data_IF_075691900787
#
_entry.id   IF_075691900787
#
_cell.length_a   1.000
_cell.length_b   1.000
_cell.length_c   1.000
_cell.angle_alpha   90.00
_cell.angle_beta   90.00
_cell.angle_gamma   90.00
#
_symmetry.space_group_name_H-M   'P 1'
#
loop_
_entity.id
_entity.type
_entity.pdbx_description
1 polymer ?
#
# COMPACT_ATOMS: atom_id res chain seq x y z
N UNK A 1 -7.98 -7.89 -16.10
CA UNK A 1 -8.58 -6.60 -15.19
C UNK A 1 -8.74 -7.45 -13.76
N UNK A 2 -8.30 -7.08 -12.75
CA UNK A 2 -8.01 -7.81 -11.39
C UNK A 2 -9.51 -7.98 -11.04
N UNK A 3 -10.19 -9.17 -10.35
CA UNK A 3 -11.37 -9.64 -9.77
C UNK A 3 -11.21 -9.31 -8.27
N UNK A 4 -11.83 -9.23 -7.64
CA UNK A 4 -11.94 -9.24 -6.23
C UNK A 4 -12.61 -10.71 -5.65
N UNK A 5 -11.65 -11.25 -4.80
CA UNK A 5 -12.15 -12.86 -4.66
C UNK A 5 -12.55 -12.91 -3.34
N UNK A 6 -11.66 -12.37 -2.63
CA UNK A 6 -11.84 -12.71 -1.01
C UNK A 6 -11.47 -11.20 -0.33
N UNK A 7 -11.76 -10.51 0.86
CA UNK A 7 -11.33 -9.47 1.41
C UNK A 7 -10.76 -10.48 2.76
N UNK A 8 -9.87 -9.89 3.50
CA UNK A 8 -9.15 -10.53 4.30
C UNK A 8 -8.88 -9.63 5.48
N UNK A 9 -8.99 -10.01 6.78
CA UNK A 9 -9.06 -9.57 7.96
C UNK A 9 -7.94 -10.65 8.89
N UNK A 10 -6.70 -9.70 9.16
CA UNK A 10 -5.66 -10.75 9.76
C UNK A 10 -5.65 -11.75 8.77
N UNK A 11 -5.61 -11.58 7.57
CA UNK A 11 -5.10 -13.04 6.29
C UNK A 11 -6.05 -13.90 6.56
N UNK A 12 -7.58 -13.62 7.21
CA UNK A 12 -8.54 -14.47 6.81
C UNK A 12 -9.50 -14.27 6.23
N UNK A 13 -10.52 -15.20 5.51
CA UNK A 13 -11.81 -14.37 4.84
C UNK A 13 -11.97 -15.59 4.44
N UNK A 14 -13.65 -15.69 3.63
CA UNK A 14 -14.56 -16.48 2.63
C UNK A 14 -14.18 -16.06 1.25
N UNK A 15 -14.37 -16.72 0.17
CA UNK A 15 -14.58 -16.84 -0.89
C UNK A 15 -15.81 -16.87 -0.98
N UNK A 16 -16.89 -15.43 -1.58
CA UNK A 16 -18.51 -16.01 -1.32
C UNK A 16 -18.36 -15.97 -3.41
N UNK A 17 -19.89 -17.19 -3.28
CA UNK A 17 -19.61 -17.11 -5.07
C UNK A 17 -20.93 -16.43 -5.37
N UNK A 18 -21.53 -16.27 -6.72
CA UNK A 18 -22.55 -15.41 -6.72
C UNK A 18 -23.85 -15.58 -6.39
N UNK A 19 -23.97 -17.31 -6.15
CA UNK A 19 -25.18 -17.49 -5.56
C UNK A 19 -25.28 -17.03 -3.97
N UNK A 20 -24.56 -16.45 -2.97
CA UNK A 20 -24.25 -16.37 -1.69
C UNK A 20 -23.71 -17.30 -0.84
N UNK A 21 -23.35 -18.42 -1.23
CA UNK A 21 -22.81 -19.19 -0.85
C UNK A 21 -21.46 -19.02 -0.38
N UNK A 22 -20.83 -19.40 0.78
CA UNK A 22 -19.36 -19.17 1.32
C UNK A 22 -18.35 -20.19 1.48
N UNK A 23 -17.22 -19.97 0.67
CA UNK A 23 -16.11 -21.18 1.30
C UNK A 23 -16.10 -20.97 3.31
N UNK A 24 -16.26 -22.12 3.72
CA UNK A 24 -16.02 -22.72 5.43
C UNK A 24 -14.92 -22.35 5.85
N UNK A 25 -13.80 -21.11 5.43
CA UNK A 25 -12.53 -20.97 5.67
C UNK A 25 -12.88 -20.22 7.06
N UNK A 26 -12.09 -20.57 7.83
CA UNK A 26 -11.67 -19.39 9.50
C UNK A 26 -11.83 -18.29 9.18
N UNK A 27 -12.33 -17.16 9.84
CA UNK A 27 -12.68 -16.30 9.98
C UNK A 27 -11.35 -15.58 11.01
N UNK A 28 -11.17 -14.29 11.44
CA UNK A 28 -10.91 -13.82 12.96
C UNK A 28 -11.73 -13.75 13.86
N UNK A 29 -11.06 -13.73 14.60
CA UNK A 29 -12.15 -14.22 15.77
C UNK A 29 -11.87 -13.32 16.70
N UNK A 30 -12.37 -11.99 17.25
CA UNK A 30 -11.74 -11.33 18.44
C UNK A 30 -12.89 -11.63 19.70
N UNK A 31 -11.96 -11.97 21.20
CA UNK A 31 -12.72 -12.60 22.31
C UNK A 31 -13.12 -11.20 23.03
N UNK A 32 -14.20 -10.81 23.96
CA UNK A 32 -14.24 -9.64 24.45
C UNK A 32 -15.47 -9.86 25.45
N UNK A 33 -15.16 -9.21 26.54
CA UNK A 33 -15.88 -9.32 28.08
C UNK A 33 -17.12 -8.28 28.07
N UNK A 34 -17.86 -8.74 28.31
CA UNK A 34 -19.26 -7.77 28.25
C UNK A 34 -19.17 -6.89 28.95
N UNK A 35 -19.20 -5.80 29.12
CA UNK A 35 -19.31 -4.03 29.54
C UNK A 35 -17.32 -4.06 29.80
N UNK A 36 -16.48 -4.13 28.84
CA UNK A 36 -15.18 -3.58 28.67
C UNK A 36 -15.43 -2.77 26.97
N UNK A 37 -14.33 -2.00 27.14
CA UNK A 37 -13.70 -1.45 26.29
C UNK A 37 -12.55 -2.03 25.48
N UNK A 38 -12.76 -1.56 24.00
CA UNK A 38 -11.73 -2.17 23.60
C UNK A 38 -10.92 -1.07 22.42
N UNK A 39 -9.93 -1.34 22.59
CA UNK A 39 -9.25 -0.29 20.77
C UNK A 39 -8.89 -1.17 19.72
N UNK A 40 -9.43 -0.81 19.07
CA UNK A 40 -8.94 -1.50 17.66
C UNK A 40 -8.35 -0.47 16.76
N UNK A 41 -7.14 -1.15 15.83
CA UNK A 41 -6.40 -0.84 15.32
C UNK A 41 -6.54 -1.26 13.88
N UNK A 42 -7.11 -0.42 12.91
CA UNK A 42 -7.43 -0.90 11.62
C UNK A 42 -6.27 -0.45 10.52
N UNK A 43 -5.68 -0.98 9.73
CA UNK A 43 -4.43 -1.22 8.85
C UNK A 43 -5.34 -1.37 7.20
N UNK A 44 -5.27 0.22 6.28
CA UNK A 44 -5.68 -0.35 5.00
C UNK A 44 -4.70 -0.76 4.54
N UNK A 45 -4.31 -2.62 4.71
CA UNK A 45 -3.62 -3.07 3.70
C UNK A 45 -3.57 -3.49 2.58
N UNK A 46 -4.60 -3.17 2.03
CA UNK A 46 -5.33 -3.77 0.38
C UNK A 46 -4.66 -2.95 -0.12
N UNK A 47 -4.60 -3.45 -1.65
CA UNK A 47 -3.93 -2.95 -2.93
C UNK A 47 -4.77 -2.59 -3.77
N UNK A 48 -6.03 -2.33 -3.88
CA UNK A 48 -7.44 -1.90 -4.81
C UNK A 48 -8.19 -1.02 -4.29
N UNK A 49 -8.89 -1.50 -2.95
CA UNK A 49 -10.34 -1.20 -2.68
C UNK A 49 -10.33 -0.92 -1.30
N UNK A 50 -11.09 0.24 -1.66
CA UNK A 50 -11.58 1.30 -0.24
C UNK A 50 -12.44 0.40 0.71
N UNK A 51 -12.64 0.17 2.02
CA UNK A 51 -13.54 -0.44 2.54
C UNK A 51 -14.20 0.30 3.53
N UNK A 52 -16.38 0.43 3.73
CA UNK A 52 -16.57 0.48 4.88
C UNK A 52 -16.38 -0.60 6.33
N UNK A 53 -15.85 -0.01 7.46
CA UNK A 53 -15.26 -0.53 8.11
C UNK A 53 -16.72 -0.61 9.43
N UNK A 54 -17.50 -1.82 9.61
CA UNK A 54 -18.44 -1.85 11.02
C UNK A 54 -18.67 -2.82 11.78
N UNK A 55 -18.96 -2.67 13.18
CA UNK A 55 -19.67 -3.80 14.06
C UNK A 55 -20.82 -4.11 14.12
N UNK A 56 -21.16 -4.68 13.12
CA UNK A 56 -23.19 -4.77 13.96
C UNK A 56 -23.38 -4.36 15.10
N UNK A 57 -24.53 -4.12 15.62
CA UNK A 57 -24.90 -3.13 16.73
C UNK A 57 -23.96 -2.82 17.14
N UNK A 58 -23.24 -2.11 17.04
CA UNK A 58 -21.85 -1.23 17.98
C UNK A 58 -21.47 0.10 17.59
N UNK A 59 -21.95 0.84 18.12
CA UNK A 59 -21.07 2.53 17.65
C UNK A 59 -19.43 2.14 17.84
N UNK A 60 -19.37 2.90 16.63
CA UNK A 60 -17.81 3.11 16.94
C UNK A 60 -17.02 4.75 17.25
N UNK A 61 -16.75 4.67 18.21
CA UNK A 61 -15.65 6.05 18.65
C UNK A 61 -13.78 5.77 18.01
N UNK A 62 -13.95 6.98 16.47
CA UNK A 62 -12.89 6.52 16.13
C UNK A 62 -12.20 8.10 16.71
N UNK A 63 -11.28 7.66 17.04
CA UNK A 63 -9.94 8.33 18.06
C UNK A 63 -8.37 8.45 17.76
N UNK A 64 -8.12 7.79 16.26
CA UNK A 64 -6.31 8.32 15.63
C UNK A 64 -7.08 7.93 13.99
N UNK A 65 -6.04 8.71 13.78
CA UNK A 65 -5.86 8.46 12.41
C UNK A 65 -4.20 8.53 11.77
N UNK A 66 -3.72 7.77 10.95
CA UNK A 66 -2.47 7.54 10.41
C UNK A 66 -1.08 7.51 11.88
N UNK A 67 -1.69 7.18 12.88
CA UNK A 67 -0.97 7.56 13.83
C UNK A 67 -1.07 8.82 14.94
N UNK A 68 -1.99 9.72 14.43
CA UNK A 68 -2.22 10.72 15.07
C UNK A 68 -3.82 10.78 15.72
N UNK A 69 -3.83 10.96 16.80
CA UNK A 69 -5.12 11.44 17.59
C UNK A 69 -5.85 12.51 17.31
N UNK A 70 -7.26 12.43 16.91
CA UNK A 70 -8.19 13.24 16.54
C UNK A 70 -9.33 13.42 17.84
N UNK A 71 -10.16 14.34 17.85
CA UNK A 71 -11.13 14.51 19.13
C UNK A 71 -11.84 13.25 17.99
N UNK A 72 -12.99 12.78 19.23
CA UNK A 72 -13.58 11.58 19.45
C UNK A 72 -14.82 11.88 18.13
N UNK A 73 -14.36 10.86 17.09
CA UNK A 73 -15.93 10.95 16.14
C UNK A 73 -16.64 9.27 16.48
N UNK A 74 -17.62 9.87 17.15
CA UNK A 74 -19.03 8.54 17.15
C UNK A 74 -19.49 8.45 15.73
N UNK A 75 -19.33 7.12 15.33
CA UNK A 75 -19.88 7.23 13.80
C UNK A 75 -20.47 4.92 14.24
N UNK A 76 -21.33 4.78 13.03
CA UNK A 76 -21.69 3.81 13.20
C UNK A 76 -20.91 2.47 12.17
N UNK A 77 -20.09 3.18 11.30
CA UNK A 77 -18.82 3.02 10.55
C UNK A 77 -17.75 4.15 10.10
N UNK A 78 -16.71 4.05 9.45
CA UNK A 78 -16.54 4.50 8.89
C UNK A 78 -15.09 3.71 7.60
N UNK A 79 -14.68 4.67 7.08
CA UNK A 79 -14.11 4.10 5.06
C UNK A 79 -12.80 4.48 5.12
N UNK A 80 -12.01 3.47 5.20
CA UNK A 80 -10.63 3.35 5.06
C UNK A 80 -10.04 2.88 3.79
N UNK A 81 -9.59 3.40 3.16
CA UNK A 81 -8.66 3.67 1.81
C UNK A 81 -7.20 2.71 2.25
N UNK A 82 -6.39 1.76 0.75
CA UNK A 82 -5.04 1.67 1.32
C UNK A 82 -4.02 2.31 1.62
N UNK A 83 -3.55 2.11 2.72
CA UNK A 83 -2.56 3.40 2.96
C UNK A 83 -2.90 3.94 4.42
N UNK A 84 -4.23 3.90 4.49
CA UNK A 84 -4.96 4.67 5.71
C UNK A 84 -4.65 4.04 7.26
N UNK A 85 -4.70 4.34 8.32
CA UNK A 85 -5.05 4.01 9.84
C UNK A 85 -6.11 4.29 10.47
N UNK A 86 -7.01 3.60 10.66
CA UNK A 86 -7.80 4.37 11.65
C UNK A 86 -7.64 3.39 13.10
N UNK A 87 -7.68 4.12 14.56
CA UNK A 87 -8.10 3.74 15.92
C UNK A 87 -9.48 4.14 15.95
N UNK A 88 -10.14 3.15 16.94
CA UNK A 88 -11.67 2.86 17.18
C UNK A 88 -11.66 2.37 18.91
N UNK A 89 -12.62 2.95 19.46
CA UNK A 89 -12.81 2.25 20.48
C UNK A 89 -14.46 1.96 20.27
N UNK A 90 -14.57 0.81 20.49
CA UNK A 90 -16.08 -0.02 20.81
C UNK A 90 -16.08 -0.89 22.20
N UNK A 91 -17.35 -0.06 22.90
CA UNK A 91 -17.52 -0.76 24.04
C UNK A 91 -18.68 -2.02 23.91
N UNK A 92 -17.84 -3.45 24.40
CA UNK A 92 -18.91 -4.48 24.08
C UNK A 92 -20.10 -3.93 25.68
N UNK A 93 -21.16 -3.28 25.00
CA UNK A 93 -22.29 -3.26 25.92
C UNK A 93 -23.40 -4.24 25.21
N UNK A 94 -23.41 -4.61 24.36
CA UNK A 94 -24.57 -5.68 23.92
C UNK A 94 -24.90 -6.87 24.41
N UNK A 95 -25.57 -7.58 24.32
CA UNK A 95 -26.42 -9.12 24.70
C UNK A 95 -24.83 -9.47 24.61
N UNK A 96 -24.75 -11.12 25.46
CA UNK A 96 -24.05 -12.18 24.93
C UNK A 96 -24.39 -12.34 23.81
N UNK A 97 -23.40 -12.60 22.70
CA UNK A 97 -23.37 -13.12 21.51
C UNK A 97 -22.51 -13.16 20.34
N UNK A 98 -22.52 -13.50 19.07
CA UNK A 98 -21.48 -13.36 18.56
C UNK A 98 -21.99 -12.11 17.62
N UNK A 99 -20.95 -11.57 17.34
CA UNK A 99 -21.58 -9.64 16.33
C UNK A 99 -20.47 -9.96 15.21
N UNK A 100 -20.63 -9.48 13.85
CA UNK A 100 -20.15 -9.55 12.67
C UNK A 100 -19.21 -7.79 12.69
N UNK A 101 -18.41 -8.50 12.42
CA UNK A 101 -17.41 -6.98 11.97
C UNK A 101 -16.69 -7.12 10.63
N UNK A 102 -17.53 -6.20 9.79
CA UNK A 102 -17.43 -6.15 8.47
C UNK A 102 -16.81 -5.24 7.94
N UNK A 103 -16.07 -5.22 6.78
CA UNK A 103 -15.57 -4.37 6.09
C UNK A 103 -15.96 -5.07 4.45
N UNK A 104 -16.79 -3.61 4.14
CA UNK A 104 -17.53 -4.15 2.55
C UNK A 104 -16.57 -3.12 1.98
N UNK A 105 -16.44 -3.32 0.75
CA UNK A 105 -16.21 -2.43 -0.59
C UNK A 105 -17.04 -1.15 -0.63
N UNK A 106 -16.43 -0.59 -1.34
CA UNK A 106 -17.26 0.89 -1.94
C UNK A 106 -17.74 0.79 -3.02
N UNK A 107 -17.35 -0.70 -3.66
CA UNK A 107 -18.28 -0.92 -4.97
C UNK A 107 -19.89 -0.76 -4.94
N UNK A 108 -20.70 -0.14 -6.42
CA UNK A 108 -21.81 0.03 -6.43
C UNK A 108 -22.12 -1.29 -7.31
N UNK A 109 -23.55 -1.79 -7.13
CA UNK A 109 -24.14 -3.26 -7.88
C UNK A 109 -23.45 -4.62 -7.91
N UNK A 110 -22.92 -4.86 -6.83
CA UNK A 110 -22.02 -5.89 -6.75
C UNK A 110 -22.30 -6.33 -4.84
N UNK A 111 -22.57 -7.74 -5.19
CA UNK A 111 -22.70 -8.35 -3.45
C UNK A 111 -21.39 -8.91 -3.26
N UNK A 112 -21.31 -9.43 -1.83
CA UNK A 112 -20.45 -10.00 -0.98
C UNK A 112 -18.76 -9.93 -0.96
N UNK A 113 -18.61 -8.09 -2.22
CA UNK A 113 -17.20 -8.10 -1.98
C UNK A 113 -16.93 -7.43 -0.49
N UNK A 114 -16.82 -8.14 0.26
CA UNK A 114 -16.80 -8.10 2.22
C UNK A 114 -15.67 -8.86 2.84
N UNK A 115 -14.61 -8.48 3.65
CA UNK A 115 -14.06 -8.92 4.54
C UNK A 115 -15.03 -9.67 5.85
N UNK A 116 -15.32 -10.80 6.34
CA UNK A 116 -15.69 -11.14 7.42
C UNK A 116 -14.26 -10.93 8.75
N UNK A 117 -15.15 -10.81 10.13
CA UNK A 117 -14.45 -11.32 10.92
C UNK A 117 -15.42 -11.26 12.19
N UNK A 118 -15.19 -11.74 13.53
CA UNK A 118 -16.24 -12.02 14.74
C UNK A 118 -15.93 -11.36 15.97
N UNK A 119 -16.62 -10.49 16.21
CA UNK A 119 -16.77 -9.59 17.58
C UNK A 119 -17.68 -10.93 18.78
N UNK A 120 -16.68 -11.95 19.43
CA UNK A 120 -16.91 -13.24 20.55
C UNK A 120 -17.26 -12.50 21.82
N UNK A 121 -18.63 -12.25 22.23
CA UNK A 121 -18.46 -11.73 23.48
C UNK A 121 -17.96 -13.17 24.02
N UNK A 122 -17.32 -13.56 25.42
CA UNK A 122 -17.35 -14.46 26.23
C UNK A 122 -18.19 -15.48 26.98
N UNK A 123 -18.31 -17.09 26.80
CA UNK A 123 -18.97 -17.47 27.08
C UNK A 123 -20.26 -17.46 26.41
N UNK A 124 -19.81 -16.91 24.59
CA UNK A 124 -21.13 -17.34 23.56
C UNK A 124 -20.55 -18.27 23.31
N UNK A 125 -21.47 -19.31 22.37
CA UNK A 125 -21.72 -20.34 21.63
C UNK A 125 -20.32 -19.91 20.56
N UNK A 126 -19.93 -21.45 19.78
CA UNK A 126 -18.50 -21.26 18.84
C UNK A 126 -19.44 -21.41 17.34
N UNK A 127 -20.67 -20.60 16.75
CA UNK A 127 -21.24 -20.50 15.64
C UNK A 127 -20.80 -19.22 15.26
N UNK A 128 -21.00 -18.74 13.89
CA UNK A 128 -21.16 -17.59 12.80
C UNK A 128 -22.21 -16.45 13.62
N UNK A 129 -22.16 -15.65 13.35
CA UNK A 129 -23.24 -14.47 13.37
C UNK A 129 -24.38 -14.55 12.56
N UNK A 130 -25.55 -14.43 13.00
CA UNK A 130 -26.74 -14.02 12.43
C UNK A 130 -26.99 -12.46 12.01
N UNK A 131 -26.75 -11.63 13.18
CA UNK A 131 -26.48 -10.32 12.79
C UNK A 131 -26.62 -9.88 11.31
N UNK A 132 -27.66 -8.61 11.52
CA UNK A 132 -27.07 -7.63 10.26
C UNK A 132 -26.73 -6.35 10.38
N UNK A 133 -26.09 -5.70 9.32
CA UNK A 133 -25.73 -4.03 9.61
C UNK A 133 -27.25 -3.34 9.80
N UNK A 134 -27.11 -2.33 10.54
CA UNK A 134 -28.16 -1.36 10.78
C UNK A 134 -28.99 -0.93 9.74
N UNK A 135 -30.07 -0.88 9.44
CA UNK A 135 -30.94 -0.63 8.43
C UNK A 135 -31.22 0.85 8.56
N UNK A 136 -30.61 1.79 7.72
CA UNK A 136 -30.76 3.37 8.18
C UNK A 136 -31.99 3.81 6.90
N UNK A 137 -32.91 4.44 7.84
CA UNK A 137 -34.00 5.10 7.46
C UNK A 137 -34.04 6.87 7.76
N UNK A 138 -34.93 6.96 6.47
CA UNK A 138 -35.01 8.76 6.40
C UNK A 138 -34.73 9.25 7.56
N UNK A 139 -35.64 9.28 8.66
CA UNK A 139 -35.48 9.70 10.30
C UNK A 139 -34.37 8.74 11.35
N UNK A 140 -33.96 8.24 11.07
CA UNK A 140 -32.39 7.52 11.55
C UNK A 140 -31.55 7.29 10.49
N UNK A 141 -30.96 8.60 10.21
CA UNK A 141 -29.65 8.01 9.25
C UNK A 141 -28.44 7.48 9.66
N UNK A 142 -27.62 6.62 9.31
CA UNK A 142 -26.87 6.32 9.53
C UNK A 142 -25.37 7.59 9.56
N UNK A 143 -24.51 7.15 10.28
CA UNK A 143 -23.14 7.83 10.41
C UNK A 143 -21.89 7.39 9.68
N UNK A 144 -21.36 7.77 8.66
CA UNK A 144 -20.39 7.51 8.22
C UNK A 144 -19.37 8.19 8.50
N UNK A 145 -18.30 8.21 8.38
CA UNK A 145 -16.61 8.70 9.12
C UNK A 145 -16.12 8.49 7.69
N UNK A 146 -15.05 9.67 7.40
CA UNK A 146 -13.39 9.65 6.02
C UNK A 146 -14.62 9.15 4.93
N UNK A 147 -15.86 9.97 4.34
CA UNK A 147 -15.92 10.05 3.54
C UNK A 147 -15.25 10.57 2.06
N UNK A 148 -14.59 10.08 0.83
CA UNK A 148 -13.72 10.40 -0.18
C UNK A 148 -14.94 11.22 -0.99
N UNK A 149 -16.09 11.18 -0.80
CA UNK A 149 -17.05 12.26 -1.64
C UNK A 149 -17.91 12.95 -0.52
N UNK A 150 -18.42 14.25 -1.00
CA UNK A 150 -19.11 15.34 -0.34
C UNK A 150 -20.36 14.59 0.46
N UNK A 151 -21.04 14.09 -0.08
CA UNK A 151 -22.33 13.25 0.72
C UNK A 151 -22.66 11.71 -0.13
N UNK A 152 -23.47 10.68 0.37
CA UNK A 152 -24.19 9.67 -0.11
C UNK A 152 -25.53 10.23 -0.63
N UNK A 153 -25.65 9.25 -2.13
CA UNK A 153 -27.12 10.03 -2.39
C UNK A 153 -28.57 10.06 -1.28
N UNK A 154 -29.43 10.55 -1.38
CA UNK A 154 -30.38 10.92 -0.50
C UNK A 154 -31.08 9.65 -0.23
N UNK A 155 -31.34 8.69 -1.24
CA UNK A 155 -32.05 7.63 -0.99
C UNK A 155 -31.37 6.65 0.15
N UNK A 156 -29.77 6.72 0.55
CA UNK A 156 -28.97 5.98 0.69
C UNK A 156 -29.54 5.84 2.50
N UNK A 157 -29.77 7.00 3.25
CA UNK A 157 -30.23 7.75 3.95
C UNK A 157 -28.81 7.68 5.20
N UNK A 158 -27.76 8.07 4.50
CA UNK A 158 -26.39 8.27 5.32
C UNK A 158 -26.11 9.90 5.15
N UNK A 159 -25.61 9.86 6.47
CA UNK A 159 -24.88 11.59 6.65
C UNK A 159 -23.26 10.93 6.62
N UNK A 160 -22.27 11.88 5.90
CA UNK A 160 -21.23 11.68 5.29
C UNK A 160 -20.81 12.37 6.80
N UNK A 161 -19.25 12.64 7.27
CA UNK A 161 -18.51 12.71 7.81
C UNK A 161 -17.24 12.83 7.60
N UNK A 162 -17.15 13.56 6.55
CA UNK A 162 -15.71 14.13 5.53
C UNK A 162 -14.53 14.11 6.94
N UNK A 163 -13.52 14.11 6.11
CA UNK A 163 -11.95 14.10 6.81
C UNK A 163 -12.22 15.44 7.10
N UNK A 164 -12.29 16.68 6.24
CA UNK A 164 -12.21 18.01 7.00
C UNK A 164 -13.03 18.07 8.22
N UNK A 165 -13.27 18.05 8.62
CA UNK A 165 -14.65 17.68 9.53
C UNK A 165 -13.73 17.27 11.11
N UNK A 166 -12.90 16.27 10.67
CA UNK A 166 -12.09 15.83 12.00
C UNK A 166 -10.85 16.93 12.47
N UNK A 167 -11.05 16.78 13.38
CA UNK A 167 -9.42 17.98 14.34
C UNK A 167 -8.80 17.00 14.92
N UNK A 168 -7.63 17.54 15.29
CA UNK A 168 -6.83 16.75 15.86
C UNK A 168 -6.92 16.57 17.38
N UNK A 169 -6.67 16.50 17.96
CA UNK A 169 -6.85 16.21 19.37
C UNK A 169 -5.68 16.78 20.11
N UNK A 170 -4.94 17.01 19.74
CA UNK A 170 -3.76 17.94 20.27
C UNK A 170 -3.63 19.14 19.60
N UNK A 171 -3.25 20.03 20.77
CA UNK A 171 -3.18 21.52 20.19
C UNK A 171 -1.72 21.37 19.22
N UNK A 172 -1.66 21.25 18.08
CA UNK A 172 -0.81 21.23 17.00
C UNK A 172 -0.94 22.88 15.96
N UNK A 173 0.25 23.21 16.44
CA UNK A 173 0.68 24.44 15.26
C UNK A 173 0.85 23.55 13.95
N UNK A 174 -0.47 24.21 12.96
CA UNK A 174 0.40 24.36 11.74
C UNK A 174 1.22 25.13 11.04
N UNK A 175 1.98 24.92 10.60
CA UNK A 175 3.52 25.72 9.75
C UNK A 175 2.70 26.70 9.30
N UNK A 176 3.56 27.88 8.87
CA UNK A 176 3.15 28.83 8.32
C UNK A 176 1.91 29.72 8.78
N UNK A 177 1.28 29.76 9.82
CA UNK A 177 0.60 30.03 10.38
C UNK A 177 0.76 31.47 11.61
N UNK A 178 1.46 30.62 12.88
CA UNK A 178 2.26 31.43 13.93
C UNK A 178 3.52 31.94 13.61
N UNK A 179 3.93 31.08 12.92
CA UNK A 179 5.58 31.20 12.55
C UNK A 179 5.81 31.05 10.74
N UNK A 180 6.47 31.09 10.52
CA UNK A 180 6.89 31.10 9.00
C UNK A 180 5.88 31.28 8.26
N UNK A 181 5.32 33.02 8.56
CA UNK A 181 3.91 32.74 7.50
C UNK A 181 4.21 33.67 6.32
N UNK A 182 4.96 33.81 5.90
CA UNK A 182 6.02 34.23 4.47
C UNK A 182 6.84 33.57 3.97
N UNK A 183 6.64 32.22 4.54
CA UNK A 183 7.49 30.70 3.64
C UNK A 183 6.43 30.05 3.20
N UNK A 184 6.01 29.90 2.49
CA UNK A 184 4.41 28.84 2.45
C UNK A 184 5.05 28.93 0.57
N UNK A 185 5.27 28.16 0.31
CA UNK A 185 5.55 27.82 -1.11
C UNK A 185 4.21 26.70 -1.75
N UNK A 186 3.68 27.07 -2.65
CA UNK A 186 2.09 26.43 -3.03
C UNK A 186 2.97 25.54 -3.91
N UNK A 187 2.83 24.34 -4.24
CA UNK A 187 3.01 23.37 -5.92
C UNK A 187 1.66 22.66 -5.86
N UNK A 188 1.30 22.31 -7.20
CA UNK A 188 -0.31 22.15 -7.60
C UNK A 188 1.09 20.66 -7.99
N UNK A 189 0.13 19.47 -7.93
CA UNK A 189 0.44 17.91 -8.25
C UNK A 189 -1.49 17.43 -8.77
N UNK A 190 -1.73 17.58 -10.04
CA UNK A 190 -2.31 16.21 -10.42
C UNK A 190 -2.04 14.86 -10.72
N UNK A 191 -3.01 14.04 -9.88
CA UNK A 191 -2.45 12.93 -9.77
C UNK A 191 -4.23 12.14 -11.09
N UNK A 192 -3.60 11.99 -11.96
CA UNK A 192 -4.88 11.64 -13.26
C UNK A 192 -4.48 10.33 -14.37
N UNK A 193 -4.72 9.86 -15.33
CA UNK A 193 -4.53 9.31 -16.45
C UNK A 193 -4.63 10.40 -17.43
N UNK A 194 -4.41 10.93 -17.71
CA UNK A 194 -4.16 11.90 -18.99
C UNK A 194 -4.57 11.61 -20.13
N UNK A 195 -5.44 12.18 -20.71
CA UNK A 195 -6.02 11.92 -22.15
C UNK A 195 -7.79 11.32 -22.21
N UNK A 196 -7.74 10.72 -23.48
CA UNK A 196 -9.02 10.51 -23.76
C UNK A 196 -8.46 8.47 -23.93
N UNK A 197 -7.39 8.33 -24.03
CA UNK A 197 -7.22 6.75 -24.06
C UNK A 197 -6.31 6.08 -22.75
N UNK A 198 -6.70 4.83 -22.58
CA UNK A 198 -5.86 4.34 -21.50
C UNK A 198 -4.52 4.85 -21.72
N UNK A 199 -4.24 5.76 -20.83
CA UNK A 199 -3.29 6.38 -20.39
C UNK A 199 -2.37 5.79 -19.22
N UNK A 200 -0.97 5.92 -19.08
CA UNK A 200 -0.39 5.70 -17.71
C UNK A 200 -0.95 6.53 -16.65
N UNK A 201 -1.12 5.98 -15.38
CA UNK A 201 -0.82 7.02 -14.26
C UNK A 201 0.17 8.02 -14.09
N UNK A 202 0.07 8.85 -13.57
CA UNK A 202 1.01 10.45 -13.57
C UNK A 202 0.58 11.09 -12.62
N UNK A 203 2.02 12.15 -12.00
CA UNK A 203 1.75 13.19 -11.76
C UNK A 203 2.39 14.37 -12.73
N UNK A 204 1.37 15.44 -13.08
CA UNK A 204 1.20 16.60 -13.88
C UNK A 204 1.68 16.02 -15.77
N UNK A 205 0.93 14.68 -15.85
CA UNK A 205 1.91 13.86 -16.91
C UNK A 205 3.11 13.70 -17.09
N UNK A 206 3.69 13.51 -16.02
CA UNK A 206 5.10 12.89 -16.09
C UNK A 206 4.18 11.59 -15.41
N UNK A 207 4.50 10.03 -16.48
CA UNK A 207 4.38 8.81 -15.82
C UNK A 207 5.95 8.64 -15.30
N UNK A 208 5.89 8.19 -13.78
CA UNK A 208 6.92 8.26 -12.96
C UNK A 208 7.58 6.69 -13.44
N UNK A 209 8.76 6.89 -14.24
CA UNK A 209 9.57 5.73 -14.15
C UNK A 209 10.98 5.53 -13.38
N UNK A 210 11.06 4.24 -12.75
CA UNK A 210 11.66 3.79 -11.52
C UNK A 210 12.98 4.46 -11.87
N UNK A 211 14.23 4.75 -11.63
CA UNK A 211 15.55 4.53 -11.60
C UNK A 211 15.87 3.66 -11.65
N UNK A 212 16.79 3.31 -12.79
CA UNK A 212 17.61 2.52 -13.33
C UNK A 212 18.86 1.83 -11.94
N UNK A 213 18.94 2.85 -11.57
CA UNK A 213 19.73 2.92 -10.22
C UNK A 213 19.07 2.85 -8.83
N UNK A 214 19.61 2.74 -7.69
CA UNK A 214 18.70 4.01 -6.39
C UNK A 214 19.48 4.50 -6.72
N UNK A 215 18.02 5.74 -6.55
CA UNK A 215 18.40 7.42 -6.47
C UNK A 215 19.06 7.34 -5.13
N UNK A 216 18.88 6.99 -3.92
CA UNK A 216 19.44 7.70 -2.67
C UNK A 216 21.32 7.40 -2.81
N UNK A 217 21.71 6.08 -3.42
CA UNK A 217 23.36 5.59 -3.40
C UNK A 217 23.51 6.56 -4.52
N UNK A 218 23.13 6.46 -5.54
CA UNK A 218 23.52 6.61 -6.92
C UNK A 218 22.73 7.52 -8.02
N UNK A 219 22.94 8.52 -7.56
CA UNK A 219 21.66 10.01 -7.62
C UNK A 219 22.32 10.31 -8.98
N UNK A 220 23.68 10.50 -9.12
CA UNK A 220 24.34 11.02 -10.40
C UNK A 220 24.22 10.31 -11.67
N UNK A 221 24.30 9.11 -11.49
CA UNK A 221 23.78 8.01 -12.26
C UNK A 221 22.26 7.77 -12.80
N UNK A 222 21.51 8.37 -12.50
CA UNK A 222 20.38 8.65 -12.80
C UNK A 222 19.75 9.11 -14.15
N UNK A 223 19.84 8.62 -15.04
CA UNK A 223 19.62 8.82 -16.37
C UNK A 223 17.99 9.43 -16.53
N UNK A 224 17.09 8.74 -15.99
CA UNK A 224 15.69 8.98 -16.55
C UNK A 224 15.05 9.78 -16.32
N UNK A 225 15.68 11.24 -15.63
CA UNK A 225 14.94 12.46 -15.61
C UNK A 225 14.20 13.25 -16.63
N UNK A 226 13.45 14.01 -16.48
CA UNK A 226 12.20 14.57 -17.10
C UNK A 226 12.73 15.96 -18.51
N UNK A 227 12.86 15.48 -19.62
CA UNK A 227 13.60 17.27 -20.48
C UNK A 227 12.23 18.03 -20.31
N UNK A 228 12.67 19.64 -20.03
CA UNK A 228 11.55 20.23 -20.25
C UNK A 228 10.33 20.28 -21.42
N UNK A 229 11.22 19.82 -22.61
CA UNK A 229 10.92 19.73 -23.65
C UNK A 229 9.37 18.90 -24.15
N UNK A 230 9.71 17.58 -23.54
CA UNK A 230 8.51 16.67 -23.60
C UNK A 230 7.67 16.70 -22.93
N UNK A 231 7.54 17.21 -21.56
CA UNK A 231 6.35 17.25 -20.98
C UNK A 231 6.02 18.72 -21.19
N UNK A 232 4.20 18.53 -20.60
CA UNK A 232 3.46 19.84 -20.83
C UNK A 232 1.83 20.03 -20.63
N UNK A 233 1.41 21.07 -20.70
CA UNK A 233 -0.19 20.76 -20.24
C UNK A 233 -0.60 19.71 -21.20
N UNK A 234 -0.74 19.65 -22.35
CA UNK A 234 -1.86 18.73 -23.14
C UNK A 234 -0.50 17.55 -23.53
N UNK A 235 0.71 17.20 -22.93
CA UNK A 235 1.58 16.15 -23.21
C UNK A 235 2.40 15.84 -21.88
N UNK A 236 2.32 14.07 -22.54
CA UNK A 236 2.46 13.22 -21.39
C UNK A 236 3.91 12.58 -21.68
N UNK A 237 4.88 12.60 -20.88
CA UNK A 237 6.28 12.09 -20.50
C UNK A 237 6.45 11.01 -19.73
N UNK A 238 7.88 10.72 -19.95
CA UNK A 238 7.68 9.49 -19.03
C UNK A 238 9.20 9.45 -18.84
N UNK A 239 9.07 9.29 -17.22
CA UNK A 239 10.73 9.90 -16.76
C UNK A 239 10.68 9.66 -15.02
N UNK A 240 11.40 9.80 -14.17
CA UNK A 240 11.98 10.37 -12.87
C UNK A 240 11.59 10.98 -12.79
N UNK A 241 9.93 11.69 -12.42
CA UNK A 241 9.90 12.97 -12.02
C UNK A 241 10.48 13.34 -10.37
N UNK A 242 11.17 14.07 -10.61
CA UNK A 242 11.98 14.98 -9.02
C UNK A 242 11.71 16.29 -9.03
N UNK A 243 11.05 16.71 -7.20
CA UNK A 243 11.11 17.72 -6.93
C UNK A 243 12.09 17.98 -6.13
N UNK A 244 12.79 19.25 -5.76
CA UNK A 244 13.73 19.82 -4.76
C UNK A 244 12.83 20.68 -3.79
N UNK A 245 13.20 20.11 -2.70
CA UNK A 245 12.38 20.59 -1.47
C UNK A 245 13.44 21.31 -0.37
N UNK A 246 13.42 22.50 -0.24
CA UNK A 246 14.68 23.80 0.95
C UNK A 246 14.10 22.93 2.21
N UNK A 247 15.35 22.87 2.49
CA UNK A 247 15.06 23.10 4.25
C UNK A 247 14.91 24.21 4.36
N UNK A 248 13.77 23.73 5.78
CA UNK A 248 13.12 24.60 6.52
C UNK A 248 11.96 25.42 5.78
N UNK A 249 11.76 25.13 4.34
CA UNK A 249 10.70 25.49 3.54
C UNK A 249 9.14 25.21 4.29
N UNK A 250 8.01 25.53 4.78
CA UNK A 250 6.91 25.40 4.41
C UNK A 250 5.94 25.09 2.73
N UNK A 251 5.67 23.83 2.91
CA UNK A 251 5.32 23.43 1.58
C UNK A 251 3.53 23.00 1.75
N UNK A 252 3.14 23.59 1.16
CA UNK A 252 1.62 23.84 0.67
C UNK A 252 1.01 23.29 -0.34
N UNK A 253 1.22 21.94 -0.62
CA UNK A 253 0.46 20.37 -1.82
C UNK A 253 -1.01 20.85 -1.98
N UNK A 254 -1.25 21.37 -2.93
CA UNK A 254 -2.68 21.56 -3.79
C UNK A 254 -2.81 19.71 -4.87
N UNK A 255 -3.15 18.50 -3.83
CA UNK A 255 -3.28 17.72 -4.80
C UNK A 255 -4.64 17.58 -5.40
N UNK A 256 -4.43 17.07 -6.59
CA UNK A 256 -5.65 17.42 -7.73
C UNK A 256 -6.14 15.85 -8.31
N UNK A 257 -6.98 15.84 -8.93
CA UNK A 257 -7.58 14.55 -9.60
C UNK A 257 -9.00 15.02 -10.62
N UNK A 258 -8.10 16.10 -11.89
CA UNK A 258 -8.75 16.98 -12.23
C UNK A 258 -8.39 16.80 -13.82
N UNK A 259 -9.40 17.33 -14.99
CA UNK A 259 -9.00 17.68 -16.41
C UNK A 259 -9.29 16.31 -17.23
N UNK A 260 -9.07 15.98 -18.46
CA UNK A 260 -9.19 14.42 -19.10
C UNK A 260 -8.82 13.56 -18.99
N UNK A 261 -8.97 12.80 -18.64
CA UNK A 261 -8.34 11.26 -17.77
C UNK A 261 -8.18 11.13 -16.16
N UNK A 262 -9.05 12.35 -15.44
CA UNK A 262 -9.45 12.03 -14.25
C UNK A 262 -9.80 10.64 -14.28
N UNK A 263 -9.69 10.25 -13.24
CA UNK A 263 -10.02 8.72 -12.56
C UNK A 263 -10.76 8.83 -11.66
N UNK A 264 -10.74 7.57 -11.17
CA UNK A 264 -11.12 7.36 -9.85
C UNK A 264 -10.39 7.95 -8.52
N UNK A 265 -10.65 8.38 -7.23
CA UNK A 265 -10.12 8.76 -6.28
C UNK A 265 -9.10 8.29 -5.85
N UNK A 266 -8.15 9.04 -5.74
CA UNK A 266 -6.51 8.38 -5.36
C UNK A 266 -6.34 8.23 -4.22
N UNK A 267 -5.76 7.44 -3.21
CA UNK A 267 -5.05 7.35 -1.58
C UNK A 267 -3.55 7.96 -2.05
N UNK A 268 -3.29 9.54 -1.87
CA UNK A 268 -1.78 9.88 -1.99
C UNK A 268 -1.25 9.71 -0.54
N UNK A 269 -0.31 8.43 -1.01
CA UNK A 269 0.83 8.61 0.27
C UNK A 269 1.94 9.73 0.38
N UNK A 270 2.68 10.02 1.03
CA UNK A 270 3.97 10.84 1.40
C UNK A 270 4.62 10.14 2.69
N UNK A 271 6.04 9.76 1.68
CA UNK A 271 7.22 9.68 2.48
C UNK A 271 7.92 9.78 3.76
N UNK A 272 8.29 9.87 4.57
CA UNK A 272 9.19 10.53 5.62
C UNK A 272 8.74 11.93 6.20
N UNK A 273 6.97 11.75 5.72
CA UNK A 273 5.90 13.02 6.48
C UNK A 273 4.93 12.70 6.90
N UNK A 274 4.33 12.99 7.79
CA UNK A 274 3.09 13.78 8.13
C UNK A 274 2.82 15.17 7.85
N UNK A 275 1.56 15.37 7.02
CA UNK A 275 1.30 16.59 6.60
C UNK A 275 -0.10 16.91 7.44
N UNK A 276 -0.55 18.00 7.71
CA UNK A 276 -1.86 18.95 8.17
C UNK A 276 -2.87 18.62 6.74
N UNK A 277 -3.97 18.24 7.07
CA UNK A 277 -4.75 18.28 5.82
C UNK A 277 -5.84 19.77 5.86
N UNK A 278 -5.84 20.53 5.09
CA UNK A 278 -5.89 21.99 5.32
C UNK A 278 -7.81 22.16 5.00
N UNK A 279 -8.17 21.58 3.87
CA UNK A 279 -9.02 21.77 2.96
C UNK A 279 -9.17 20.54 1.86
N UNK A 280 -10.24 20.28 1.58
CA UNK A 280 -11.18 19.52 0.70
C UNK A 280 -12.14 20.07 -0.31
N UNK A 281 -11.63 20.11 -1.40
CA UNK A 281 -12.29 20.89 -2.41
C UNK A 281 -13.35 19.78 -3.47
N UNK A 282 -14.44 19.56 -3.25
CA UNK A 282 -15.14 18.37 -4.16
C UNK A 282 -16.10 18.92 -4.92
N UNK A 283 -16.06 18.39 -6.30
CA UNK A 283 -16.55 18.46 -7.18
C UNK A 283 -18.20 18.73 -6.82
N UNK A 284 -19.19 19.09 -8.13
CA UNK A 284 -20.32 18.55 -7.95
C UNK A 284 -20.71 17.35 -8.02
N UNK A 285 -21.92 16.95 -7.45
CA UNK A 285 -22.52 15.46 -8.00
C UNK A 285 -23.95 15.90 -7.71
N UNK A 286 -24.49 15.10 -8.59
CA UNK A 286 -25.84 15.04 -8.64
C UNK A 286 -26.32 14.13 -7.20
N UNK A 287 -27.20 14.69 -6.66
CA UNK A 287 -28.05 14.27 -5.33
C UNK A 287 -28.59 12.99 -5.05
N UNK A 288 -29.06 12.78 -6.31
CA UNK A 288 -30.24 11.35 -6.11
C UNK A 288 -29.24 10.32 -6.67
N UNK A 289 -28.36 9.96 -7.77
CA UNK A 289 -27.74 9.09 -8.16
C UNK A 289 -25.99 9.00 -7.45
N UNK A 290 -25.89 10.03 -6.55
CA UNK A 290 -24.11 10.13 -6.44
C UNK A 290 -23.16 10.45 -7.35
N UNK A 291 -23.33 10.69 -8.44
CA UNK A 291 -22.22 10.79 -9.79
C UNK A 291 -21.86 11.81 -9.94
N UNK A 292 -20.87 12.10 -9.92
CA UNK A 292 -20.02 13.25 -9.97
C UNK A 292 -20.72 13.71 -11.76
N UNK A 293 -20.74 15.40 -10.84
CA UNK A 293 -21.17 16.08 -12.60
C UNK A 293 -20.61 17.15 -13.52
N UNK A 294 -19.79 17.99 -12.81
CA UNK A 294 -18.87 19.01 -12.83
C UNK A 294 -17.88 18.89 -11.85
N UNK A 295 -16.43 19.50 -12.07
CA UNK A 295 -15.28 19.54 -11.73
C UNK A 295 -15.39 20.86 -10.98
N UNK A 296 -14.49 20.97 -9.53
CA UNK A 296 -14.66 22.50 -8.46
C UNK A 296 -13.72 23.46 -9.25
N UNK A 297 -14.29 24.49 -9.27
CA UNK A 297 -14.13 25.80 -10.19
C UNK A 297 -13.21 26.27 -9.42
N UNK A 298 -12.25 26.17 -8.02
CA UNK A 298 -11.71 26.89 -7.54
C UNK A 298 -10.49 26.49 -8.18
N UNK A 299 -9.89 25.97 -8.84
CA UNK A 299 -8.90 25.49 -9.45
C UNK A 299 -8.82 25.44 -10.84
N UNK A 300 -8.25 26.25 -11.69
CA UNK A 300 -8.31 26.43 -13.11
C UNK A 300 -7.12 25.37 -13.60
N UNK A 301 -7.58 24.67 -14.68
CA UNK A 301 -6.58 24.07 -15.35
C UNK A 301 -5.83 24.24 -16.42
N UNK A 302 -6.63 25.51 -17.05
CA UNK A 302 -5.59 25.99 -18.37
C UNK A 302 -5.77 27.24 -18.69
N UNK A 303 -6.35 28.20 -17.93
CA UNK A 303 -6.28 29.73 -18.13
C UNK A 303 -7.87 30.07 -19.00
N UNK A 304 -7.67 31.05 -19.82
CA UNK A 304 -8.77 30.80 -21.36
C UNK A 304 -9.22 30.02 -21.77
N UNK A 305 -8.96 29.03 -22.11
CA UNK A 305 -8.81 27.65 -22.84
C UNK A 305 -9.90 26.67 -22.46
N UNK A 306 -10.42 26.18 -23.33
CA UNK A 306 -11.40 24.80 -23.18
C UNK A 306 -10.81 24.11 -22.17
N UNK A 307 -11.39 24.33 -20.60
CA UNK A 307 -11.42 23.39 -19.75
C UNK A 307 -11.58 21.92 -19.81
N UNK A 308 -12.84 21.41 -20.90
CA UNK A 308 -12.66 20.06 -21.00
C UNK A 308 -12.03 19.03 -21.98
N UNK A 309 -10.72 20.50 -22.68
CA UNK A 309 -9.84 19.14 -23.21
C UNK A 309 -8.08 19.45 -22.75
N UNK A 310 -8.60 19.92 -21.10
CA UNK A 310 -7.12 20.29 -20.48
C UNK A 310 -7.37 18.48 -19.93
N UNK A 311 -5.73 18.65 -19.70
CA UNK A 311 -5.21 17.39 -18.67
C UNK A 311 -4.63 17.89 -17.21
N UNK A 312 -4.93 19.30 -16.92
CA UNK A 312 -4.67 19.72 -15.97
C UNK A 312 -3.15 19.81 -15.33
N UNK A 313 -2.13 19.91 -15.96
CA UNK A 313 -0.75 19.23 -15.67
C UNK A 313 -0.13 20.73 -15.10
N UNK A 314 -1.02 21.87 -15.74
CA UNK A 314 -0.29 22.76 -14.54
C UNK A 314 -1.04 24.32 -14.12
N UNK A 315 -1.80 22.95 -13.53
CA UNK A 315 -2.96 23.93 -12.59
C UNK A 315 -2.21 24.88 -12.00
N UNK A 316 -3.54 26.44 -11.67
CA UNK A 316 -3.15 27.58 -11.13
C UNK A 316 -4.36 27.40 -9.96
N UNK A 317 -4.45 28.52 -9.40
CA UNK A 317 -5.79 28.79 -8.68
C UNK A 317 -6.84 29.83 -9.78
N UNK A 318 -8.01 29.91 -10.13
CA UNK A 318 -8.50 30.46 -10.52
C UNK A 318 -8.67 31.94 -10.14
N UNK A 319 -8.54 32.04 -8.74
CA UNK A 319 -8.35 33.25 -8.31
C UNK A 319 -6.71 33.43 -8.08
N UNK A 320 -6.25 34.17 -9.11
CA UNK A 320 -4.66 34.42 -9.17
C UNK A 320 -4.23 35.03 -7.50
N UNK A 321 -5.02 36.11 -6.94
CA UNK A 321 -4.96 36.37 -5.23
C UNK A 321 -4.80 35.59 -4.43
N UNK A 322 -5.19 34.07 -4.58
CA UNK A 322 -4.83 32.97 -3.84
C UNK A 322 -3.62 32.57 -3.59
N UNK A 323 -3.56 32.09 -2.47
CA UNK A 323 -1.95 31.67 -2.33
C UNK A 323 -1.73 31.52 -0.24
N UNK A 324 -0.76 30.20 -0.09
CA UNK A 324 -0.66 30.41 1.33
C UNK A 324 -2.02 30.83 2.27
N UNK A 325 -1.83 30.80 3.15
CA UNK A 325 -3.25 31.55 4.39
C UNK A 325 -4.40 32.27 3.41
N UNK A 326 -4.23 32.63 2.04
CA UNK A 326 -5.12 33.43 1.86
C UNK A 326 -6.45 32.83 0.82
N UNK A 327 -6.46 31.33 0.92
CA UNK A 327 -7.09 30.79 0.27
C UNK A 327 -7.99 30.38 1.30
N UNK A 328 -9.55 31.14 0.84
CA UNK A 328 -10.73 30.78 1.42
C UNK A 328 -10.72 29.26 2.02
N UNK A 329 -11.37 29.14 3.38
CA UNK A 329 -11.80 27.95 3.85
C UNK A 329 -10.88 27.19 4.33
N UNK A 330 -9.49 27.16 4.41
CA UNK A 330 -9.09 26.66 5.31
C UNK A 330 -8.78 26.56 6.08
N UNK A 331 -8.87 25.10 7.22
CA UNK A 331 -8.63 24.36 8.46
C UNK A 331 -7.60 24.70 9.37
N UNK A 332 -7.10 25.95 9.50
CA UNK A 332 -5.64 26.21 10.05
C UNK A 332 -6.16 25.71 11.81
N UNK A 333 -6.74 25.56 12.22
CA UNK A 333 -7.37 25.45 13.72
C UNK A 333 -7.23 23.76 14.08
N UNK A 334 -6.32 23.12 14.45
CA UNK A 334 -6.12 21.68 14.56
C UNK A 334 -6.52 20.83 13.28
N UNK A 335 -6.46 21.10 12.37
CA UNK A 335 -6.48 19.68 11.30
C UNK A 335 -6.07 18.44 11.40
N UNK A 336 -6.95 17.27 11.16
CA UNK A 336 -5.90 16.16 11.24
C UNK A 336 -4.74 16.08 10.27
N UNK A 337 -3.60 15.29 11.33
CA UNK A 337 -2.72 14.67 10.55
C UNK A 337 -2.37 13.45 10.06
N UNK A 338 -2.17 13.20 8.74
CA UNK A 338 -2.44 12.38 8.06
C UNK A 338 -0.14 11.86 6.89
N UNK A 339 -0.95 10.75 6.83
CA UNK A 339 0.38 10.76 5.68
C UNK A 339 -0.45 10.09 4.33
N UNK A 340 -1.82 10.06 4.47
CA UNK A 340 -2.14 9.41 3.37
C UNK A 340 -3.81 9.85 3.14
N UNK A 341 -4.09 10.42 1.88
CA UNK A 341 -5.38 11.42 2.01
C UNK A 341 -5.94 11.31 0.29
N UNK A 342 -6.95 10.61 0.46
CA UNK A 342 -7.94 11.07 -0.63
C UNK A 342 -8.20 12.08 -1.37
N UNK A 343 -7.57 11.97 -2.68
CA UNK A 343 -8.20 12.56 -4.00
C UNK A 343 -9.69 12.79 -4.14
N UNK A 344 -10.18 13.36 -4.20
CA UNK A 344 -11.33 12.91 -4.83
C UNK A 344 -11.27 13.24 -6.34
N UNK A 345 -12.21 12.59 -7.49
CA UNK A 345 -12.59 13.12 -8.96
C UNK A 345 -12.81 13.98 -9.30
N UNK A 346 -12.15 14.46 -9.66
CA UNK A 346 -12.64 16.16 -10.41
C UNK A 346 -12.38 17.27 -9.01
N UNK A 347 -12.26 16.73 -8.27
CA UNK A 347 -10.99 17.70 -6.96
C UNK A 347 -10.24 18.12 -6.45
N UNK A 348 -10.12 18.62 -5.22
CA UNK A 348 -8.58 18.52 -4.88
C UNK A 348 -8.44 18.19 -3.80
N UNK A 349 -7.22 18.65 -2.37
CA UNK A 349 -7.17 18.46 -1.17
C UNK A 349 -5.90 19.45 -1.17
N UNK A 350 -6.07 20.22 -0.14
CA UNK A 350 -4.75 21.25 0.32
C UNK A 350 -4.52 20.34 1.64
N UNK A 351 -2.97 19.76 1.57
CA UNK A 351 -1.97 19.58 2.16
C UNK A 351 -1.12 20.31 3.01
N UNK A 352 -0.36 20.69 4.00
CA UNK A 352 0.62 21.61 4.36
C UNK A 352 1.68 20.64 5.23
N UNK A 353 2.81 20.57 5.05
CA UNK A 353 4.05 20.18 5.84
C UNK A 353 5.37 21.05 5.80
N UNK A 354 6.38 21.14 6.77
CA UNK A 354 7.66 21.78 6.83
C UNK A 354 8.51 20.61 6.21
N UNK A 355 9.37 21.08 5.43
CA UNK A 355 10.57 20.50 4.85
C UNK A 355 11.42 20.36 6.20
N UNK A 356 11.43 19.46 7.18
CA UNK A 356 12.79 19.71 7.86
C UNK A 356 13.44 17.76 8.22
N UNK A 357 13.27 16.80 7.33
CA UNK A 357 13.68 15.66 6.89
C UNK A 357 14.30 15.65 5.88
N UNK A 358 15.95 15.94 5.82
CA UNK A 358 16.62 15.54 4.56
C UNK A 358 16.52 14.61 4.45
N UNK A 359 16.12 14.04 3.16
CA UNK A 359 16.31 12.76 2.71
C UNK A 359 15.23 12.45 0.92
N UNK A 360 15.22 11.52 0.42
CA UNK A 360 14.75 11.25 -0.81
C UNK A 360 13.38 10.91 -0.76
N UNK A 361 12.36 11.42 -0.64
CA UNK A 361 10.84 10.68 -0.65
C UNK A 361 9.92 10.16 -1.84
N UNK A 362 9.29 9.29 -1.51
CA UNK A 362 8.68 9.08 -2.64
C UNK A 362 7.03 9.87 -2.44
N UNK A 363 6.58 10.03 -3.44
CA UNK A 363 4.46 10.56 -3.03
C UNK A 363 3.97 9.83 -4.08
N UNK A 364 3.00 8.72 -4.24
CA UNK A 364 2.74 7.95 -4.78
C UNK A 364 1.44 7.37 -4.56
N UNK A 365 0.31 7.26 -5.25
CA UNK A 365 -0.90 6.72 -5.44
C UNK A 365 -0.42 5.08 -4.07
N UNK A 366 -1.36 4.95 -3.48
CA UNK A 366 -1.38 3.96 -2.62
C UNK A 366 -2.79 2.89 -3.13
N UNK A 367 -2.91 2.94 -4.72
CA UNK A 367 -3.57 1.89 -4.89
C UNK A 367 -2.08 1.34 -5.83
N UNK A 368 -1.80 0.11 -5.61
CA UNK A 368 -0.57 -0.69 -6.20
C UNK A 368 -0.44 -0.42 -7.25
N UNK A 369 -2.12 -0.45 -8.45
CA UNK A 369 -1.87 -0.67 -9.64
C UNK A 369 -1.39 1.01 -10.42
N UNK A 370 -1.90 1.43 -9.31
CA UNK A 370 -1.62 3.06 -10.27
C UNK A 370 -0.19 3.65 -9.69
N UNK A 371 0.45 3.28 -8.69
CA UNK A 371 1.79 3.30 -8.22
C UNK A 371 2.68 2.63 -9.18
N UNK A 372 2.46 1.17 -9.28
CA UNK A 372 3.05 1.06 -10.42
C UNK A 372 2.99 0.73 -11.97
N UNK A 373 2.02 1.56 -12.33
CA UNK A 373 1.49 2.15 -13.69
C UNK A 373 2.30 3.58 -13.97
N UNK A 374 3.20 4.60 -12.51
CA UNK A 374 3.56 5.40 -12.42
C UNK A 374 3.13 6.48 -12.14
N UNK A 375 2.20 6.30 -11.38
CA UNK A 375 1.45 7.47 -10.67
C UNK A 375 2.07 7.65 -9.54
N UNK A 376 3.23 8.47 -9.53
CA UNK A 376 4.44 9.00 -8.63
C UNK A 376 5.10 10.13 -8.84
N UNK A 377 5.99 10.91 -7.88
CA UNK A 377 7.17 11.52 -7.90
C UNK A 377 8.13 11.31 -6.97
N UNK A 378 9.04 11.94 -6.63
CA UNK A 378 10.38 11.97 -6.02
C UNK A 378 10.50 13.39 -5.26
N UNK A 379 10.07 13.25 -4.24
CA UNK A 379 10.49 14.85 -3.24
C UNK A 379 12.47 14.72 -2.76
N UNK A 380 12.99 15.36 -3.26
CA UNK A 380 14.43 15.37 -3.33
C UNK A 380 14.68 16.75 -1.97
N UNK A 381 14.75 16.22 -0.52
CA UNK A 381 14.60 17.34 0.55
C UNK A 381 16.07 17.63 0.86
N UNK A 382 16.41 18.90 1.30
CA UNK A 382 17.71 19.52 1.38
C UNK A 382 18.59 18.66 1.20
N UNK A 383 18.82 18.03 -0.02
CA UNK A 383 19.94 17.52 -0.80
C UNK A 383 21.47 17.42 0.06
N UNK A 384 21.59 19.07 0.14
CA UNK A 384 22.77 18.99 0.69
C UNK A 384 22.87 18.98 2.56
N UNK A 385 21.62 18.09 3.01
CA UNK A 385 21.76 18.28 4.54
C UNK A 385 21.47 16.38 4.45
N UNK A 386 21.70 15.58 3.32
CA UNK A 386 20.93 14.36 3.57
C UNK A 386 21.79 13.71 4.23
N UNK A 387 21.49 12.97 5.29
CA UNK A 387 22.26 12.00 6.04
C UNK A 387 23.54 11.11 4.95
N UNK A 388 24.62 10.64 5.47
CA UNK A 388 25.81 9.78 5.25
C UNK A 388 25.14 8.54 5.33
N UNK A 389 25.30 7.78 3.55
CA UNK A 389 24.40 6.50 3.73
C UNK A 389 25.16 5.52 4.85
N UNK A 390 24.51 4.46 5.09
CA UNK A 390 25.51 3.27 6.13
C UNK A 390 26.46 2.77 5.09
N UNK A 391 27.23 2.65 5.80
CA UNK A 391 28.44 1.89 4.78
C UNK A 391 28.00 0.22 4.64
N UNK A 392 28.26 -0.35 3.17
CA UNK A 392 27.36 -1.63 2.52
C UNK A 392 26.24 -1.64 2.03
N UNK A 393 25.27 -0.25 2.03
CA UNK A 393 24.19 -0.17 1.58
C UNK A 393 24.71 -0.81 -0.04
N UNK A 394 23.76 -1.65 -0.52
CA UNK A 394 23.71 -1.98 -1.70
C UNK A 394 23.42 -1.10 -2.78
N UNK A 395 24.50 -1.17 -4.10
CA UNK A 395 24.36 -0.34 -5.18
C UNK A 395 24.31 -1.21 -6.05
N UNK A 396 23.55 -0.72 -7.33
CA UNK A 396 23.16 -1.18 -8.61
C UNK A 396 24.44 -1.99 -8.99
N UNK A 397 24.91 -2.60 -9.03
CA UNK A 397 26.56 -3.75 -9.48
C UNK A 397 27.35 -4.02 -8.51
N UNK A 398 26.73 -4.23 -7.47
CA UNK A 398 27.52 -4.55 -6.17
C UNK A 398 26.98 -6.28 -6.28
N UNK A 399 25.44 -6.75 -6.83
CA UNK A 399 25.34 -7.90 -7.10
C UNK A 399 26.19 -8.49 -8.31
N UNK A 400 27.49 -9.31 -7.87
CA UNK A 400 27.80 -10.21 -8.69
C UNK A 400 27.22 -11.47 -8.82
N UNK A 401 26.78 -11.78 -9.83
CA UNK A 401 26.10 -13.12 -10.40
C UNK A 401 26.79 -14.19 -10.56
N UNK A 402 27.58 -14.49 -9.41
CA UNK A 402 28.50 -15.36 -8.97
C UNK A 402 28.17 -17.16 -9.58
N UNK A 403 28.37 -17.04 -11.34
CA UNK A 403 27.76 -18.42 -11.34
C UNK A 403 28.43 -19.82 -10.96
N UNK A 404 28.05 -20.14 -9.95
CA UNK A 404 28.57 -20.98 -8.90
C UNK A 404 27.58 -22.46 -9.30
N UNK A 405 27.40 -22.53 -10.46
CA UNK A 405 26.90 -23.92 -11.50
C UNK A 405 28.28 -24.39 -12.09
N UNK A 406 28.78 -23.12 -11.99
CA UNK A 406 30.43 -23.87 -12.97
C UNK A 406 31.68 -23.84 -11.49
N UNK A 407 30.87 -24.09 -10.26
CA UNK A 407 32.28 -24.45 -9.11
C UNK A 407 31.37 -25.61 -8.48
N UNK A 408 30.12 -25.56 -8.15
CA UNK A 408 29.56 -26.77 -7.95
C UNK A 408 29.74 -28.56 -8.90
N UNK A 409 29.61 -27.69 -10.06
CA UNK A 409 30.25 -28.99 -10.80
C UNK A 409 31.53 -29.62 -11.26
N UNK A 410 32.46 -28.01 -10.76
CA UNK A 410 33.84 -29.06 -10.59
C UNK A 410 34.36 -29.41 -9.19
N UNK A 411 33.32 -29.18 -8.40
CA UNK A 411 33.26 -30.08 -6.86
C UNK A 411 32.70 -31.75 -7.44
N UNK A 412 31.56 -31.57 -7.80
CA UNK A 412 30.97 -33.10 -8.17
C UNK A 412 32.01 -34.03 -9.25
N UNK A 413 32.40 -33.15 -9.77
CA UNK A 413 32.92 -33.69 -10.93
C UNK A 413 34.65 -34.19 -10.30
N UNK A 414 35.10 -33.97 -9.20
CA UNK A 414 36.00 -34.75 -8.32
C UNK A 414 35.97 -35.54 -7.81
N UNK A 415 34.48 -35.61 -6.98
CA UNK A 415 34.54 -36.51 -5.87
C UNK A 415 34.04 -37.53 -7.13
N UNK A 416 33.27 -37.51 -8.08
CA UNK A 416 32.29 -38.75 -8.82
C UNK A 416 34.29 -39.22 -9.88
N UNK A 417 34.87 -38.52 -9.55
CA UNK A 417 36.50 -39.25 -9.80
C UNK A 417 37.11 -39.71 -9.17
N UNK A 418 37.29 -39.45 -7.72
CA UNK A 418 37.61 -39.83 -6.68
C UNK A 418 37.03 -41.43 -6.29
N UNK A 419 35.76 -41.49 -6.09
CA UNK A 419 35.04 -42.76 -6.15
C UNK A 419 35.34 -43.75 -7.16
N UNK A 420 35.00 -43.25 -8.54
CA UNK A 420 35.98 -44.17 -9.64
C UNK A 420 36.59 -44.78 -9.31
N UNK A 421 38.38 -43.78 -8.60
CA UNK A 421 39.92 -44.47 -8.45
C UNK A 421 39.51 -45.39 -7.07
N UNK A 422 39.17 -44.77 -6.40
CA UNK A 422 38.69 -46.19 -5.00
C UNK A 422 38.40 -47.27 -5.23
N UNK A 423 37.02 -47.23 -6.31
CA UNK A 423 36.03 -48.64 -6.91
C UNK A 423 37.29 -49.20 -7.40
N UNK A 424 38.16 -48.62 -8.35
CA UNK A 424 38.88 -49.53 -9.09
C UNK A 424 40.06 -50.18 -8.67
N UNK A 425 40.30 -49.30 -7.49
CA UNK A 425 41.72 -49.95 -6.33
C UNK A 425 40.78 -50.95 -5.64
N UNK A 426 39.48 -51.12 -5.30
CA UNK A 426 38.84 -51.60 -4.57
C UNK A 426 38.83 -53.61 -5.73
N UNK A 427 38.24 -52.99 -6.70
CA UNK A 427 37.87 -54.16 -7.10
C UNK A 427 39.50 -54.83 -7.76
N UNK A 428 40.65 -54.18 -8.03
CA UNK A 428 41.72 -54.68 -8.29
C UNK A 428 42.13 -55.77 -6.61
N UNK A 429 42.24 -54.93 -5.31
CA UNK A 429 42.51 -55.36 -4.51
C UNK A 429 41.85 -56.91 -4.11
N UNK A 430 40.18 -57.32 -4.83
CA UNK A 430 39.73 -57.66 -4.65
C UNK A 430 39.51 -59.26 -5.42
N UNK A 431 40.01 -58.63 -6.76
CA UNK A 431 40.67 -59.83 -8.19
C UNK A 431 42.12 -60.38 -7.10
N UNK A 432 42.87 -59.43 -6.62
CA UNK A 432 43.60 -60.23 -6.00
C UNK A 432 43.72 -60.97 -4.83
N UNK A 433 43.08 -60.97 -4.10
CA UNK A 433 42.43 -62.15 -3.12
C UNK A 433 41.73 -63.43 -3.67
N UNK A 434 40.98 -62.81 -4.56
CA UNK A 434 40.38 -64.34 -5.69
C UNK A 434 41.48 -64.86 -5.59
N UNK A 435 43.16 -64.07 -6.73
CA UNK A 435 43.47 -64.70 -7.32
C UNK A 435 44.77 -65.40 -6.35
N UNK A 436 44.95 -65.22 -4.95
CA UNK A 436 45.48 -65.61 -3.91
C UNK A 436 45.04 -66.80 -3.33
N UNK A 437 43.21 -66.27 -3.28
CA UNK A 437 42.60 -68.03 -3.19
C UNK A 437 42.52 -68.88 -3.72
N UNK A 438 42.30 -68.53 -5.23
CA UNK A 438 42.78 -69.65 -6.38
C UNK A 438 43.91 -69.73 -6.09
N UNK A 439 45.47 -69.34 -5.95
CA UNK A 439 46.43 -69.79 -5.64
C UNK A 439 46.50 -70.76 -4.52
N UNK A 440 46.27 -70.33 -3.69
CA UNK A 440 46.36 -70.93 -2.52
C UNK A 440 45.52 -72.68 -2.24
N UNK A 441 44.16 -72.66 -3.02
CA UNK A 441 43.42 -73.50 -3.69
C UNK A 441 44.35 -74.29 -4.28
N UNK A 442 45.26 -74.27 -4.73
CA UNK A 442 45.52 -74.85 -5.88
C UNK A 442 46.92 -75.71 -5.64
N UNK A 443 47.61 -74.80 -4.32
CA UNK A 443 48.68 -75.56 -3.90
C UNK A 443 48.22 -76.35 -2.37
N UNK A 444 46.65 -76.30 -2.13
CA UNK A 444 46.48 -76.93 -1.23
C UNK A 444 46.31 -78.33 -2.05
N UNK A 445 46.06 -78.41 -3.28
CA UNK A 445 45.86 -79.18 -3.75
C UNK A 445 46.78 -80.49 -3.95
N UNK A 446 47.88 -79.21 -4.31
CA UNK A 446 49.14 -80.29 -4.66
C UNK A 446 49.96 -80.52 -3.39
N UNK A 447 49.91 -80.23 -2.35
CA UNK A 447 49.81 -80.44 -1.29
C UNK A 447 49.47 -82.19 -0.75
N UNK A 448 48.16 -82.28 -0.95
CA UNK A 448 47.37 -83.83 -0.83
C UNK A 448 47.90 -84.65 -1.78
N UNK A 449 48.39 -84.24 -2.98
CA UNK A 449 49.17 -85.50 -4.26
C UNK A 449 50.68 -85.95 -3.30
N UNK A 450 51.48 -84.55 -2.27
CA UNK A 450 52.48 -84.85 -1.97
C UNK A 450 52.92 -85.50 -0.71
N UNK A 451 51.12 -85.49 -0.16
CA UNK A 451 51.39 -86.51 1.04
C UNK A 451 51.26 -87.72 0.94
N UNK A 452 50.68 -88.64 -0.32
CA UNK A 452 50.26 -89.68 -0.52
C UNK A 452 51.50 -90.15 -1.37
N UNK A 453 52.75 -90.17 -1.10
CA UNK A 453 54.07 -90.35 -1.41
C UNK A 453 55.35 -90.42 -0.84
N UNK A 454 55.43 -90.41 0.41
CA UNK A 454 56.83 -90.19 1.18
C UNK A 454 55.80 -90.99 2.71
N UNK A 455 55.47 -91.87 2.54
CA UNK A 455 55.21 -93.19 3.35
C UNK A 455 55.35 -94.33 2.79
N UNK A 456 56.06 -95.18 2.50
CA UNK A 456 56.46 -96.35 2.57
C UNK A 456 57.62 -96.46 2.57
N UNK A 457 58.24 -96.14 3.71
CA UNK A 457 59.51 -97.07 4.27
C UNK A 457 59.09 -96.28 6.16
N UNK A 458 58.23 -97.72 6.67
CA UNK A 458 58.43 -98.06 8.27
C UNK A 458 57.39 -98.23 8.72
#
# INVERSE_FOLDING_TARGET
MFKFQSGLINGKGRYFKPDGSSTEAPLTVYNVKQFKSYRFRVIGAGNLYPFRVSIDEHMLRVVATDGNEVHPVEVESFIINPGERFDFVVDANQTVNNYWIRAETLEVNVSNHIALAIFKYANSPDFDPNTSRKNCTKNDRCLVANCPFLYYPEGENVNCINLNKFKSAESISVPGVKTDENNIADIFLNFAFPGKNETPGSANGRHFVMPHVSALTQWNEVKTFCKPDECGEDRICKCTYSLDLQYNKVYQLVLLNMGQGKGWAHPMHLHGHNFHVLKIGYPEYNNVTGQYSKENLDVDCRGDLDREKSFCNSATWTNHSWGGNNIPGLQLNHPPKKDTVVVPTGGYVIVRFKATNPGLWIMHCHIELHNADGMALLFNEAKELHPKLPAGLPQCGDFIYTNNMEEENKGEKHEKVLYAVIGALVAVIVILFVIIFIIKRKNHSNMTSLHSRYTEMR
#
